data_IF_762667416929
#
_entry.id   IF_762667416929
#
_cell.length_a   1.000
_cell.length_b   1.000
_cell.length_c   1.000
_cell.angle_alpha   90.00
_cell.angle_beta   90.00
_cell.angle_gamma   90.00
#
_symmetry.space_group_name_H-M   'P 1'
#
loop_
_entity.id
_entity.type
_entity.pdbx_description
1 polymer ?
#
# COMPACT_ATOMS: atom_id res chain seq x y z
N UNK A 1 24.67 31.03 27.45
CA UNK A 1 24.85 29.97 28.01
C UNK A 1 23.77 29.21 28.73
N UNK A 2 23.59 28.21 28.52
CA UNK A 2 22.62 26.57 28.57
C UNK A 2 21.23 26.76 29.07
N UNK A 3 20.44 27.73 28.45
CA UNK A 3 18.64 27.86 28.86
C UNK A 3 17.78 28.04 27.60
N UNK A 4 18.27 27.49 26.70
CA UNK A 4 17.25 27.71 25.28
C UNK A 4 17.65 26.45 24.03
N UNK A 5 18.08 25.39 24.74
CA UNK A 5 18.49 24.27 23.98
C UNK A 5 18.19 23.12 24.25
N UNK A 6 17.25 22.89 25.32
CA UNK A 6 16.77 21.49 26.31
C UNK A 6 15.17 22.08 26.37
N UNK A 7 14.79 22.13 25.49
CA UNK A 7 13.02 21.96 25.04
C UNK A 7 12.60 20.90 23.43
N UNK A 8 12.47 20.16 23.16
CA UNK A 8 11.85 19.31 22.19
C UNK A 8 13.08 18.66 21.27
N UNK A 9 13.89 18.41 21.41
CA UNK A 9 14.84 16.61 21.06
C UNK A 9 13.76 15.50 20.70
N UNK A 10 12.73 15.88 21.08
CA UNK A 10 11.39 14.92 21.08
C UNK A 10 11.23 14.41 18.93
N UNK A 11 12.44 14.44 18.26
CA UNK A 11 12.35 13.41 16.94
C UNK A 11 10.89 13.23 16.42
N UNK A 12 10.57 14.27 15.92
CA UNK A 12 8.91 13.91 15.23
C UNK A 12 9.82 13.13 14.13
N UNK A 13 9.70 11.70 14.32
CA UNK A 13 10.28 11.01 13.45
C UNK A 13 8.94 10.85 12.63
N UNK A 14 8.71 11.26 11.44
CA UNK A 14 7.82 11.33 10.00
C UNK A 14 7.52 9.80 9.69
N UNK A 15 6.51 8.89 10.52
CA UNK A 15 6.25 7.97 10.23
C UNK A 15 5.71 8.25 8.76
N UNK A 16 6.37 7.55 7.85
CA UNK A 16 6.33 7.32 6.36
C UNK A 16 5.35 6.58 5.78
N UNK A 17 4.37 6.98 5.58
CA UNK A 17 3.37 5.97 5.23
C UNK A 17 2.67 5.83 3.98
N UNK A 18 2.94 4.64 3.37
CA UNK A 18 2.16 4.85 1.84
C UNK A 18 0.77 4.38 1.86
N UNK A 19 0.05 4.79 1.33
CA UNK A 19 -1.46 4.05 0.86
C UNK A 19 -1.64 3.75 -0.34
N UNK A 20 -2.23 2.52 -0.19
CA UNK A 20 -2.24 1.86 -1.14
C UNK A 20 -4.07 1.16 -1.58
N UNK A 21 -4.26 0.33 -3.15
CA UNK A 21 -5.46 0.11 -3.19
C UNK A 21 -4.49 -1.43 -3.20
N UNK A 22 -5.47 -2.60 -2.65
CA UNK A 22 -4.72 -4.06 -2.39
C UNK A 22 -5.87 -4.77 -3.07
N UNK A 23 -5.28 -5.83 -4.00
CA UNK A 23 -6.62 -6.38 -4.86
C UNK A 23 -5.61 -8.20 -4.34
N UNK A 24 -6.42 -9.30 -4.32
CA UNK A 24 -6.00 -10.39 -4.68
C UNK A 24 -5.94 -10.94 -6.16
N UNK A 25 -4.86 -11.34 -6.67
CA UNK A 25 -4.56 -12.15 -8.23
C UNK A 25 -4.40 -13.47 -7.59
N UNK A 26 -4.97 -14.83 -8.33
CA UNK A 26 -4.78 -15.91 -8.31
C UNK A 26 -3.91 -16.29 -9.11
N UNK A 27 -2.62 -16.23 -9.30
CA UNK A 27 -1.77 -16.78 -10.50
C UNK A 27 -1.12 -17.85 -10.44
N UNK A 28 -1.65 -19.05 -9.43
CA UNK A 28 -1.34 -19.94 -9.25
C UNK A 28 -1.32 -21.35 -10.07
N UNK A 29 -2.20 -20.80 -11.18
CA UNK A 29 -2.43 -21.63 -12.51
C UNK A 29 -1.27 -20.70 -13.94
N UNK A 30 -0.42 -20.91 -14.48
CA UNK A 30 0.06 -19.59 -15.46
C UNK A 30 -0.48 -20.05 -16.77
N UNK A 31 -1.52 -21.05 -17.21
CA UNK A 31 -2.42 -21.28 -18.12
C UNK A 31 -3.98 -20.46 -17.79
N UNK A 32 -4.38 -20.12 -16.62
CA UNK A 32 -5.07 -19.81 -16.47
C UNK A 32 -5.12 -18.16 -16.70
N UNK A 33 -5.65 -17.64 -17.79
CA UNK A 33 -5.74 -16.22 -18.45
C UNK A 33 -6.90 -15.19 -17.73
N UNK A 34 -8.08 -15.92 -17.45
CA UNK A 34 -8.82 -15.17 -16.83
C UNK A 34 -9.46 -14.87 -15.36
N UNK A 35 -7.99 -15.14 -14.91
CA UNK A 35 -8.24 -14.48 -12.81
C UNK A 35 -8.05 -12.97 -13.01
N UNK A 36 -8.78 -11.85 -12.41
CA UNK A 36 -9.25 -10.78 -12.50
C UNK A 36 -8.67 -10.03 -11.19
N UNK A 37 -8.16 -9.50 -10.42
CA UNK A 37 -7.93 -9.32 -9.24
C UNK A 37 -8.81 -8.63 -8.92
N UNK A 38 -9.62 -9.34 -7.61
CA UNK A 38 -10.60 -8.93 -6.43
C UNK A 38 -10.18 -8.71 -5.17
N UNK A 39 -11.12 -8.16 -4.55
CA UNK A 39 -12.46 -7.91 -5.35
C UNK A 39 -12.42 -6.41 -5.76
N UNK A 40 -13.92 -6.68 -6.90
CA UNK A 40 -13.52 -5.66 -7.71
C UNK A 40 -13.71 -4.11 -6.84
N UNK A 41 -14.42 -3.84 -5.48
CA UNK A 41 -13.84 -2.55 -5.43
C UNK A 41 -12.66 -2.79 -4.02
N UNK A 42 -11.71 -2.63 -4.29
CA UNK A 42 -10.67 -2.63 -3.85
C UNK A 42 -10.76 -2.10 -2.53
N UNK A 43 -9.90 -2.77 -1.21
CA UNK A 43 -9.96 -1.71 0.14
C UNK A 43 -8.30 -1.25 -0.17
N UNK A 44 -8.40 -0.07 0.86
CA UNK A 44 -7.30 0.65 1.04
C UNK A 44 -6.43 -0.10 2.22
N UNK A 45 -5.25 -0.36 2.13
CA UNK A 45 -3.81 -0.61 2.75
C UNK A 45 -2.99 0.53 3.36
N UNK A 46 -2.56 0.97 4.69
CA UNK A 46 -1.21 1.52 4.90
C UNK A 46 -0.17 0.90 5.04
N UNK A 47 0.74 0.87 4.48
CA UNK A 47 1.60 0.07 4.27
C UNK A 47 2.64 1.12 4.74
N UNK A 48 3.55 0.87 6.29
CA UNK A 48 4.78 1.37 6.91
C UNK A 48 5.64 1.32 5.96
N UNK A 49 6.50 2.40 5.52
CA UNK A 49 7.49 2.83 4.43
C UNK A 49 9.28 2.03 4.76
N UNK A 50 8.45 2.03 6.22
CA UNK A 50 10.10 1.83 7.76
C UNK A 50 10.53 0.36 8.08
N UNK A 51 10.02 -0.46 7.41
CA UNK A 51 9.47 -1.55 8.01
C UNK A 51 9.30 -2.38 6.97
N UNK A 52 10.00 -3.76 7.36
CA UNK A 52 10.19 -4.85 6.02
C UNK A 52 8.91 -5.26 5.55
N UNK A 53 8.28 -5.70 4.24
CA UNK A 53 7.17 -5.90 3.75
C UNK A 53 6.76 -6.86 4.15
N UNK A 54 7.41 -8.16 4.66
CA UNK A 54 7.01 -9.61 5.22
C UNK A 54 6.19 -9.43 6.28
N UNK A 55 6.66 -8.48 6.83
CA UNK A 55 5.81 -8.48 8.50
C UNK A 55 4.51 -7.66 8.70
N UNK A 56 4.29 -6.92 7.32
CA UNK A 56 2.67 -6.09 7.07
C UNK A 56 2.30 -7.51 6.01
N UNK A 57 2.86 -8.15 5.35
CA UNK A 57 1.99 -9.02 5.09
C UNK A 57 0.91 -9.99 5.12
N UNK A 58 1.10 -10.38 6.40
CA UNK A 58 -0.29 -10.80 7.22
C UNK A 58 -1.58 -9.99 7.68
N UNK A 59 -1.37 -8.24 7.46
CA UNK A 59 -2.30 -8.00 7.41
C UNK A 59 -3.07 -7.80 6.46
N UNK A 60 -2.29 -7.78 5.09
CA UNK A 60 -3.00 -7.41 3.76
C UNK A 60 -3.46 -8.85 3.42
N UNK A 61 -2.67 -10.29 3.87
CA UNK A 61 -3.69 -11.20 3.71
C UNK A 61 -4.77 -11.59 4.67
N UNK A 62 -5.17 -11.11 5.39
CA UNK A 62 -6.03 -11.07 6.18
C UNK A 62 -7.11 -10.05 5.53
N UNK A 63 -7.01 -8.74 5.54
CA UNK A 63 -7.85 -7.76 4.61
C UNK A 63 -8.62 -8.28 3.16
N UNK A 64 -7.54 -9.07 2.49
CA UNK A 64 -8.16 -9.92 1.07
C UNK A 64 -8.88 -10.87 1.17
N UNK A 65 -8.86 -11.40 2.88
CA UNK A 65 -9.33 -12.95 3.08
C UNK A 65 -8.80 -13.93 2.16
N UNK A 66 -7.45 -13.37 1.59
CA UNK A 66 -6.77 -14.51 0.36
C UNK A 66 -6.84 -15.84 0.64
N UNK A 67 -7.05 -17.05 -0.14
CA UNK A 67 -7.16 -17.87 0.02
C UNK A 67 -5.98 -19.29 0.44
N UNK A 68 -4.74 -18.63 -0.28
CA UNK A 68 -3.46 -19.31 -0.29
C UNK A 68 -2.69 -18.90 1.13
N UNK A 69 -1.64 -19.76 1.40
CA UNK A 69 -1.16 -19.57 2.55
C UNK A 69 -0.31 -18.05 2.30
N UNK A 70 0.46 -17.38 3.61
CA UNK A 70 1.12 -16.71 3.46
C UNK A 70 2.22 -16.77 3.33
N UNK A 71 3.04 -18.30 3.40
CA UNK A 71 4.31 -18.02 2.60
C UNK A 71 4.51 -18.28 1.15
N UNK A 72 3.08 -18.60 0.30
CA UNK A 72 3.39 -18.56 -0.94
C UNK A 72 3.06 -17.26 -1.62
N UNK A 73 2.71 -16.40 -0.73
CA UNK A 73 2.51 -14.97 -1.09
C UNK A 73 3.58 -13.77 -1.68
N UNK A 74 3.08 -12.99 -2.52
CA UNK A 74 4.11 -12.13 -2.55
C UNK A 74 3.25 -10.66 -3.20
N UNK A 75 4.16 -9.42 -2.90
CA UNK A 75 3.48 -8.30 -3.48
C UNK A 75 3.87 -7.84 -4.92
N UNK A 76 2.96 -7.16 -5.73
CA UNK A 76 3.32 -7.07 -7.39
C UNK A 76 2.64 -5.44 -7.87
N UNK A 77 3.93 -4.46 -8.26
CA UNK A 77 2.92 -3.42 -8.60
C UNK A 77 2.34 -3.67 -9.92
N UNK A 78 0.73 -2.81 -9.57
CA UNK A 78 -0.08 -3.20 -10.68
C UNK A 78 0.55 -2.31 -11.82
N UNK A 79 1.29 -1.54 -12.29
CA UNK A 79 1.16 -0.47 -13.16
C UNK A 79 2.26 -0.88 -14.04
N UNK A 80 3.45 -1.79 -13.55
CA UNK A 80 4.96 -2.56 -13.86
C UNK A 80 5.25 -3.68 -14.34
N UNK A 81 3.97 -4.23 -13.08
CA UNK A 81 4.42 -5.88 -13.00
C UNK A 81 5.58 -6.58 -11.85
N UNK A 82 6.14 -5.45 -11.55
CA UNK A 82 7.33 -5.27 -10.71
C UNK A 82 6.75 -6.01 -8.93
N UNK A 83 7.43 -6.96 -8.96
CA UNK A 83 7.43 -7.95 -7.75
C UNK A 83 8.04 -7.45 -6.82
N UNK A 84 7.90 -6.96 -5.49
CA UNK A 84 8.56 -6.05 -4.07
C UNK A 84 9.39 -7.10 -3.33
N UNK A 85 10.84 -7.10 -3.36
CA UNK A 85 11.08 -7.82 -2.39
C UNK A 85 10.61 -7.40 -1.06
N UNK A 86 9.96 -8.85 -0.09
CA UNK A 86 9.36 -8.81 0.69
C UNK A 86 10.42 -8.78 2.35
N UNK A 87 11.77 -8.89 1.96
CA UNK A 87 12.53 -8.79 3.44
C UNK A 87 12.76 -7.19 3.40
N UNK A 88 12.67 -6.14 2.15
CA UNK A 88 13.46 -5.18 1.87
C UNK A 88 12.12 -4.31 2.78
N UNK A 89 12.10 -3.25 3.12
CA UNK A 89 11.27 -1.60 3.34
C UNK A 89 11.05 -1.23 1.73
N UNK A 90 9.81 -0.31 2.05
CA UNK A 90 9.19 0.26 0.85
C UNK A 90 10.84 1.61 0.95
N UNK A 91 11.35 2.31 1.51
CA UNK A 91 12.37 3.04 1.41
C UNK A 91 13.70 2.37 0.32
N UNK A 92 13.78 1.37 0.74
CA UNK A 92 15.25 0.47 0.38
C UNK A 92 15.00 0.52 -1.19
N UNK A 93 13.42 -0.07 -1.73
CA UNK A 93 13.05 -0.05 -2.97
C UNK A 93 12.10 0.98 -3.69
N UNK A 94 12.70 2.56 -3.49
CA UNK A 94 11.67 3.15 -3.98
C UNK A 94 11.86 3.48 -5.27
N UNK A 95 13.31 3.29 -6.37
CA UNK A 95 13.38 3.35 -7.09
C UNK A 95 12.43 1.82 -8.16
N UNK A 96 11.78 1.14 -7.62
CA UNK A 96 10.91 0.63 -8.19
C UNK A 96 9.30 1.24 -7.91
N UNK A 97 9.18 1.98 -6.92
CA UNK A 97 7.67 2.95 -6.87
C UNK A 97 7.83 4.17 -7.57
N UNK A 98 8.87 4.69 -8.16
CA UNK A 98 8.83 5.53 -9.52
C UNK A 98 7.33 5.57 -10.33
N UNK A 99 6.95 6.44 -10.45
CA UNK A 99 5.79 6.28 -11.41
C UNK A 99 4.08 6.04 -10.02
N UNK A 100 4.53 5.33 -9.21
CA UNK A 100 3.37 4.84 -8.09
C UNK A 100 3.06 6.26 -6.95
N UNK A 101 4.11 6.99 -6.92
CA UNK A 101 3.89 8.35 -5.63
C UNK A 101 3.05 9.54 -6.36
N UNK A 102 2.68 9.72 -7.66
CA UNK A 102 2.45 11.36 -8.28
C UNK A 102 0.93 11.58 -7.60
N UNK A 103 -0.07 10.51 -7.54
CA UNK A 103 -1.21 10.69 -6.68
C UNK A 103 -1.93 10.37 -5.14
N UNK A 104 -0.68 9.94 -4.57
CA UNK A 104 -0.66 9.30 -3.43
C UNK A 104 -1.33 10.95 -2.33
N UNK A 105 -1.07 11.80 -2.47
CA UNK A 105 -1.42 13.24 -1.81
C UNK A 105 -2.94 13.52 -1.91
N UNK A 106 -3.32 12.42 -3.15
CA UNK A 106 -4.96 12.79 -3.28
C UNK A 106 -5.77 11.93 -2.49
N UNK A 107 -4.84 10.59 -2.34
CA UNK A 107 -5.51 9.21 -1.62
C UNK A 107 -5.80 9.69 -0.07
N UNK A 108 -4.53 10.45 0.51
CA UNK A 108 -4.63 10.79 1.68
C UNK A 108 -5.49 11.83 2.37
N UNK A 109 -5.38 12.54 0.92
CA UNK A 109 -6.96 13.99 1.07
C UNK A 109 -8.12 13.20 1.20
N UNK A 110 -8.72 12.03 0.78
CA UNK A 110 -9.63 11.55 0.36
C UNK A 110 -10.15 10.40 1.16
N UNK A 111 -8.68 9.92 2.05
CA UNK A 111 -9.44 9.46 3.73
C UNK A 111 -9.71 10.11 4.51
N UNK A 112 -8.78 11.27 4.72
CA UNK A 112 -9.15 12.24 6.02
C UNK A 112 -10.43 12.66 5.48
N UNK A 113 -10.64 13.11 4.55
CA UNK A 113 -11.98 13.67 3.84
C UNK A 113 -13.53 12.91 3.98
N UNK A 114 -13.15 11.04 4.12
CA UNK A 114 -14.19 10.26 3.83
C UNK A 114 -14.03 10.05 5.36
N UNK A 115 -12.65 10.25 6.60
CA UNK A 115 -13.11 10.36 7.87
C UNK A 115 -14.02 11.45 8.21
N UNK A 116 -14.15 12.84 7.87
CA UNK A 116 -14.79 13.70 7.73
C UNK A 116 -16.46 14.28 7.72
N UNK A 117 -16.23 13.90 6.51
CA UNK A 117 -17.55 14.22 5.73
C UNK A 117 -17.79 12.78 4.83
N UNK A 118 -18.62 11.91 5.16
CA UNK A 118 -18.55 10.71 4.49
C UNK A 118 -19.77 10.79 3.52
N UNK A 119 -20.60 11.35 3.46
CA UNK A 119 -21.49 12.36 2.32
C UNK A 119 -20.95 13.11 0.96
N UNK A 120 -19.85 13.49 1.15
CA UNK A 120 -19.29 14.20 -0.09
C UNK A 120 -18.20 13.63 -0.32
N UNK A 121 -18.02 12.45 -0.74
CA UNK A 121 -17.05 11.58 -1.49
C UNK A 121 -17.54 10.68 -2.55
N UNK A 122 -17.75 11.54 -3.66
CA UNK A 122 -18.21 10.20 -4.56
C UNK A 122 -16.50 10.08 -5.51
N UNK A 123 -15.82 8.98 -4.79
CA UNK A 123 -14.70 8.70 -5.05
C UNK A 123 -14.74 8.18 -6.91
N UNK A 124 -15.34 9.35 -7.69
CA UNK A 124 -14.27 8.95 -9.51
C UNK A 124 -13.42 7.81 -9.12
N UNK A 125 -13.58 6.21 -9.28
CA UNK A 125 -12.82 5.36 -9.20
C UNK A 125 -11.63 5.57 -10.13
N UNK A 126 -11.27 6.83 -10.89
CA UNK A 126 -9.84 7.05 -12.02
C UNK A 126 -8.86 7.46 -11.26
N UNK A 127 -8.71 8.16 -10.41
CA UNK A 127 -7.55 8.55 -9.85
C UNK A 127 -6.49 6.84 -8.16
N UNK A 128 -7.49 6.36 -8.61
CA UNK A 128 -6.89 4.75 -7.61
C UNK A 128 -6.44 4.00 -8.80
N UNK A 129 -6.32 4.34 -9.93
CA UNK A 129 -6.24 3.20 -10.96
C UNK A 129 -4.71 2.89 -11.06
N UNK A 130 -3.49 3.66 -10.42
CA UNK A 130 -2.11 3.41 -10.58
C UNK A 130 -1.14 3.03 -9.57
N UNK A 131 -1.94 3.21 -8.38
CA UNK A 131 -1.33 2.78 -7.02
C UNK A 131 -1.82 1.25 -6.56
N UNK A 132 -2.38 0.29 -7.31
CA UNK A 132 -2.68 -1.33 -7.05
C UNK A 132 -1.69 -1.62 -6.43
N UNK A 133 -1.37 -2.36 -5.54
CA UNK A 133 -0.64 -3.45 -5.22
C UNK A 133 -1.24 -4.86 -5.55
N UNK A 134 -0.98 -5.56 -5.83
CA UNK A 134 -1.54 -6.77 -6.34
C UNK A 134 -1.02 -8.06 -5.09
N UNK A 135 -1.72 -8.74 -4.44
CA UNK A 135 -1.01 -9.74 -3.35
C UNK A 135 -1.23 -10.90 -4.46
N UNK A 136 -0.73 -11.87 -4.86
CA UNK A 136 -0.32 -13.16 -5.56
C UNK A 136 -0.22 -14.04 -4.48
#
# INVERSE_FOLDING_TARGET
>A
DRWFQDRDDKENVRVCLEICVVQFLDDTDPFNSTNFPEPTRPPLYTFREDIALVTQLAGVHRLLRAPHKLDDCTLQLSHNGTYLDLESTLVEQRDELEGFQEDAGYVKYLSDLNERHPQLVSVESADLHQQRVVFC
#
